data_IF_485116252583
#
_entry.id   IF_485116252583
#
_cell.length_a   1.000
_cell.length_b   1.000
_cell.length_c   1.000
_cell.angle_alpha   90.00
_cell.angle_beta   90.00
_cell.angle_gamma   90.00
#
_symmetry.space_group_name_H-M   'P 1'
#
loop_
_entity.id
_entity.type
_entity.pdbx_description
1 polymer ?
#
# COMPACT_ATOMS: atom_id res chain seq x y z
N UNK A 1 6.92 -24.92 7.79
CA UNK A 1 7.48 -23.43 7.27
C UNK A 1 6.50 -22.27 6.45
N UNK A 2 6.06 -21.93 8.14
CA UNK A 2 5.13 -20.89 7.68
C UNK A 2 5.72 -19.63 8.63
N UNK A 3 6.61 -19.07 8.12
CA UNK A 3 8.35 -18.81 8.67
C UNK A 3 8.30 -16.71 8.67
N UNK A 4 7.82 -15.87 7.73
CA UNK A 4 7.82 -14.67 7.50
C UNK A 4 6.95 -14.08 7.71
N UNK A 5 5.91 -14.51 7.00
CA UNK A 5 4.51 -13.45 6.48
C UNK A 5 3.34 -13.01 7.76
N UNK A 6 3.54 -14.68 9.13
CA UNK A 6 2.81 -14.52 9.74
C UNK A 6 3.36 -13.87 10.91
N UNK A 7 5.14 -13.70 11.09
CA UNK A 7 5.97 -12.95 11.72
C UNK A 7 5.51 -11.38 12.05
N UNK A 8 5.18 -10.78 10.45
CA UNK A 8 5.30 -9.63 9.94
C UNK A 8 4.09 -8.81 10.30
N UNK A 9 3.15 -9.91 10.42
CA UNK A 9 1.53 -9.92 10.60
C UNK A 9 1.80 -9.66 12.22
N UNK A 10 2.17 -10.09 13.13
CA UNK A 10 2.14 -10.53 14.59
C UNK A 10 2.36 -8.84 14.99
N UNK A 11 4.11 -8.64 14.05
CA UNK A 11 4.75 -7.51 14.56
C UNK A 11 3.80 -6.25 14.43
N UNK A 12 3.14 -6.43 13.13
CA UNK A 12 2.42 -5.03 12.60
C UNK A 12 1.69 -4.98 13.95
N UNK A 13 0.78 -6.06 14.67
CA UNK A 13 -0.51 -6.03 15.37
C UNK A 13 0.32 -5.16 16.52
N UNK A 14 1.47 -5.77 16.80
CA UNK A 14 2.49 -4.85 17.69
C UNK A 14 2.42 -3.48 17.67
N UNK A 15 2.85 -3.21 16.34
CA UNK A 15 3.42 -1.77 16.05
C UNK A 15 1.84 -0.44 15.97
N UNK A 16 0.73 -1.36 15.41
CA UNK A 16 -0.34 -1.07 15.90
C UNK A 16 -1.03 -0.19 17.30
N UNK A 17 -0.47 -1.13 18.03
CA UNK A 17 -0.68 -0.64 19.63
C UNK A 17 0.08 0.32 20.00
N UNK A 18 1.30 0.16 19.39
CA UNK A 18 1.66 1.06 20.18
C UNK A 18 1.94 2.89 19.59
N UNK A 19 1.19 2.87 17.87
CA UNK A 19 0.93 3.90 17.60
C UNK A 19 -0.31 4.25 17.91
N UNK A 20 -1.41 3.82 18.54
CA UNK A 20 -3.09 4.18 19.07
C UNK A 20 -2.32 5.09 19.56
N UNK A 21 -3.13 6.75 19.17
CA UNK A 21 -3.30 7.38 19.82
C UNK A 21 -2.45 8.77 19.43
N UNK A 22 -1.94 8.24 18.19
CA UNK A 22 -0.20 8.85 18.27
C UNK A 22 -0.64 9.22 16.70
N UNK A 23 -0.46 10.38 16.16
CA UNK A 23 -0.58 10.97 14.40
C UNK A 23 1.28 10.63 14.28
N UNK A 24 2.06 10.84 14.53
CA UNK A 24 3.33 11.63 14.32
C UNK A 24 4.25 10.09 14.37
N UNK A 25 4.69 9.61 13.10
CA UNK A 25 5.41 8.74 12.91
C UNK A 25 5.67 7.84 13.97
N UNK A 26 5.33 6.66 14.24
CA UNK A 26 5.67 5.79 15.45
C UNK A 26 7.31 5.74 15.43
N UNK A 27 7.66 5.05 16.78
CA UNK A 27 9.24 4.54 16.72
C UNK A 27 9.99 3.97 15.26
N UNK A 28 9.64 4.59 14.14
CA UNK A 28 9.92 3.74 13.02
C UNK A 28 11.29 2.99 13.36
N UNK A 29 12.17 3.63 14.10
CA UNK A 29 13.89 2.58 14.05
C UNK A 29 13.66 2.17 15.01
N UNK A 30 12.25 1.85 16.15
CA UNK A 30 12.37 0.56 17.13
C UNK A 30 11.50 -0.17 16.26
N UNK A 31 10.83 -0.04 15.42
CA UNK A 31 10.26 -1.21 14.54
C UNK A 31 10.87 -1.75 13.05
N UNK A 32 11.81 -1.14 12.91
CA UNK A 32 12.64 -1.36 11.47
C UNK A 32 13.42 -2.15 12.34
N UNK A 33 13.82 -2.46 13.94
CA UNK A 33 14.93 -2.97 14.39
C UNK A 33 14.11 -4.41 15.06
N UNK A 34 12.92 -4.58 14.87
CA UNK A 34 12.29 -5.55 15.36
C UNK A 34 12.17 -6.57 14.41
N UNK A 35 11.74 -5.94 13.04
CA UNK A 35 11.54 -6.49 11.79
C UNK A 35 13.25 -6.95 10.91
N UNK A 36 13.74 -6.26 12.04
CA UNK A 36 15.24 -7.02 11.41
C UNK A 36 15.68 -8.21 11.77
N UNK A 37 15.61 -7.85 13.54
CA UNK A 37 15.99 -9.03 14.48
C UNK A 37 14.54 -10.56 14.23
N UNK A 38 13.50 -10.15 13.65
CA UNK A 38 12.84 -11.50 12.95
C UNK A 38 12.94 -11.81 11.83
N UNK A 39 13.88 -11.21 10.83
CA UNK A 39 14.25 -11.62 9.78
C UNK A 39 14.07 -10.98 8.64
N UNK A 40 13.23 -9.94 9.04
CA UNK A 40 12.27 -9.51 7.68
C UNK A 40 13.38 -8.14 7.34
N UNK A 41 13.93 -8.51 6.02
CA UNK A 41 14.96 -8.10 5.66
C UNK A 41 15.47 -7.96 4.51
N UNK A 42 16.09 -7.13 3.35
CA UNK A 42 16.37 -7.44 2.18
C UNK A 42 17.54 -9.04 2.08
N UNK A 43 18.47 -9.04 3.32
CA UNK A 43 19.11 -10.10 2.98
C UNK A 43 18.27 -11.68 2.82
N UNK A 44 17.53 -11.42 4.00
CA UNK A 44 16.90 -13.01 4.63
C UNK A 44 15.78 -13.26 3.27
N UNK A 45 14.68 -12.26 3.18
CA UNK A 45 13.57 -12.49 2.08
C UNK A 45 14.23 -12.16 0.93
N UNK A 46 14.16 -13.57 -0.19
CA UNK A 46 15.10 -13.10 -1.61
C UNK A 46 13.91 -12.84 -2.56
N UNK A 47 12.52 -13.30 -2.14
CA UNK A 47 11.44 -13.62 -3.10
C UNK A 47 10.70 -11.76 -2.75
N UNK A 48 10.48 -11.43 -3.90
CA UNK A 48 10.14 -10.32 -4.54
C UNK A 48 8.52 -10.26 -3.79
N UNK A 49 7.67 -11.54 -4.40
CA UNK A 49 6.02 -11.43 -4.19
C UNK A 49 5.63 -11.47 -2.60
N UNK A 50 6.70 -12.23 -1.63
CA UNK A 50 7.38 -12.43 -0.74
C UNK A 50 7.31 -11.35 0.29
N UNK A 51 8.48 -9.97 -0.03
CA UNK A 51 8.80 -8.83 -0.28
C UNK A 51 7.59 -8.13 0.24
N UNK A 52 6.53 -7.97 -1.32
CA UNK A 52 5.84 -7.74 -1.07
C UNK A 52 4.08 -7.87 -0.45
N UNK A 53 4.45 -8.99 0.06
CA UNK A 53 3.29 -9.78 1.35
C UNK A 53 3.33 -8.99 2.36
N UNK A 54 4.86 -9.02 2.90
CA UNK A 54 5.40 -8.39 4.23
C UNK A 54 5.14 -7.26 4.31
N UNK A 55 5.48 -6.36 3.44
CA UNK A 55 5.16 -4.98 2.61
C UNK A 55 3.79 -4.56 3.52
N UNK A 56 3.17 -5.22 2.73
CA UNK A 56 1.41 -5.28 3.23
C UNK A 56 1.08 -5.34 4.32
N UNK A 57 1.67 -6.45 5.39
CA UNK A 57 1.33 -6.92 6.59
C UNK A 57 1.73 -5.53 7.22
N UNK A 58 2.87 -5.54 7.53
CA UNK A 58 3.48 -4.20 7.77
C UNK A 58 3.08 -2.62 8.08
N UNK A 59 2.57 -2.44 6.86
CA UNK A 59 1.83 -1.59 6.28
C UNK A 59 0.08 -1.57 6.76
N UNK A 60 -0.35 -2.36 7.66
CA UNK A 60 -2.07 -2.72 8.50
C UNK A 60 -1.43 -2.11 9.62
N UNK A 61 -0.72 -2.43 10.57
CA UNK A 61 -0.05 -1.77 11.38
C UNK A 61 0.31 -0.40 11.23
N UNK A 62 1.72 0.07 10.71
CA UNK A 62 1.85 1.17 10.69
C UNK A 62 2.83 1.53 8.83
N UNK A 63 1.76 2.50 8.48
CA UNK A 63 2.04 2.83 7.43
C UNK A 63 3.83 3.43 7.17
N UNK A 64 3.87 4.44 8.06
CA UNK A 64 5.23 4.65 8.19
C UNK A 64 6.84 4.10 8.27
N UNK A 65 6.76 3.01 9.06
CA UNK A 65 6.97 1.92 8.85
C UNK A 65 7.35 0.98 7.83
N UNK A 66 6.63 0.68 7.23
CA UNK A 66 6.19 0.11 5.88
C UNK A 66 6.92 0.97 5.21
N UNK A 67 6.42 1.78 4.59
CA UNK A 67 7.63 2.90 3.53
C UNK A 67 9.34 2.72 3.93
N UNK A 68 9.19 3.20 5.16
CA UNK A 68 10.79 3.27 5.56
C UNK A 68 11.68 1.71 5.33
N UNK A 69 10.80 0.16 5.35
CA UNK A 69 10.81 -0.63 5.12
C UNK A 69 10.79 -1.03 3.10
N UNK A 70 10.18 -0.25 3.05
CA UNK A 70 10.13 -0.66 1.09
C UNK A 70 11.04 0.01 0.59
N UNK A 71 11.33 1.60 1.35
CA UNK A 71 12.74 1.79 0.97
C UNK A 71 13.94 0.96 0.86
N UNK A 72 13.92 0.62 1.75
CA UNK A 72 15.16 -0.74 1.96
C UNK A 72 15.13 -2.18 1.52
N UNK A 73 14.28 -2.52 0.66
CA UNK A 73 13.98 -3.88 -0.33
C UNK A 73 14.32 -3.52 -1.37
N UNK A 74 14.23 -1.77 -1.82
CA UNK A 74 14.57 -1.24 -2.96
C UNK A 74 15.87 -1.22 -3.46
N UNK A 75 15.67 -2.13 -4.77
CA UNK A 75 17.14 -2.62 -5.64
C UNK A 75 17.58 -1.62 -6.54
N UNK A 76 16.30 -0.64 -7.03
CA UNK A 76 16.24 0.10 -7.98
C UNK A 76 14.65 0.65 -7.90
N UNK A 77 14.49 1.65 -8.88
CA UNK A 77 13.21 3.07 -9.36
C UNK A 77 12.14 1.85 -9.11
N UNK A 78 12.29 0.85 -10.23
CA UNK A 78 11.41 0.16 -10.60
C UNK A 78 10.47 -1.15 -9.29
N UNK A 79 11.55 -1.55 -8.56
CA UNK A 79 11.37 -2.20 -7.25
C UNK A 79 10.84 -1.56 -6.12
N UNK A 80 11.29 -0.20 -6.25
CA UNK A 80 10.66 0.81 -5.15
C UNK A 80 9.22 1.25 -5.58
N UNK A 81 8.84 1.69 -6.85
CA UNK A 81 7.77 1.74 -7.47
C UNK A 81 6.55 1.29 -7.12
N UNK A 82 6.67 -0.34 -6.78
CA UNK A 82 5.84 -1.42 -6.86
C UNK A 82 5.90 -1.95 -5.39
N UNK A 83 6.97 -1.88 -4.28
CA UNK A 83 7.04 -1.86 -3.23
C UNK A 83 6.32 -0.26 -2.58
N UNK A 84 6.18 0.39 -3.12
CA UNK A 84 5.52 1.58 -2.55
C UNK A 84 4.16 1.65 -2.63
N UNK A 85 3.70 1.47 -3.78
CA UNK A 85 2.46 0.70 -4.22
C UNK A 85 1.83 -0.60 -2.74
N UNK A 86 2.67 -1.40 -2.83
CA UNK A 86 2.33 -2.65 -2.11
C UNK A 86 1.92 -1.88 -0.66
N UNK A 87 2.80 -0.97 -0.71
CA UNK A 87 2.78 -0.23 1.01
C UNK A 87 0.91 0.29 0.96
N UNK A 88 0.83 0.99 0.14
CA UNK A 88 -0.38 1.61 -0.16
C UNK A 88 -1.90 1.17 -0.21
N UNK A 89 -1.58 -0.33 -1.24
CA UNK A 89 -2.13 -1.13 -1.07
C UNK A 89 -2.82 -2.00 0.51
N UNK A 90 -1.89 -2.37 1.20
CA UNK A 90 -1.84 -2.76 2.38
C UNK A 90 -2.79 -1.45 3.20
N UNK A 91 -2.54 -0.32 3.40
CA UNK A 91 -2.89 0.54 3.82
C UNK A 91 -4.50 0.69 3.62
N UNK A 92 -4.94 0.91 2.56
CA UNK A 92 -6.19 0.06 1.97
C UNK A 92 -6.88 -1.24 2.60
N UNK A 93 -6.15 -1.69 2.23
CA UNK A 93 -6.69 -3.19 2.75
C UNK A 93 -6.90 -2.80 4.50
N UNK A 94 -6.25 -2.67 5.21
CA UNK A 94 -6.73 -2.39 6.39
C UNK A 94 -7.74 -1.23 6.88
N UNK A 95 -7.57 -0.14 5.82
CA UNK A 95 -9.05 1.00 6.03
C UNK A 95 -10.41 0.01 5.58
N UNK A 96 -10.41 -0.88 4.76
CA UNK A 96 -11.54 -1.51 4.34
C UNK A 96 -11.55 -2.76 5.52
N UNK A 97 -10.95 -3.10 6.29
CA UNK A 97 -10.82 -4.36 7.66
C UNK A 97 -11.51 -2.91 8.65
N UNK A 98 -10.82 -2.68 8.58
CA UNK A 98 -11.96 -1.60 9.85
C UNK A 98 -13.28 -1.01 9.25
N UNK A 99 -13.59 -1.01 8.02
CA UNK A 99 -14.63 -0.27 8.01
C UNK A 99 -15.68 -1.53 7.64
N UNK A 100 -15.39 -3.18 7.68
CA UNK A 100 -16.28 -3.69 7.79
C UNK A 100 -16.47 -4.46 9.41
N UNK A 101 -15.13 -4.37 9.56
CA UNK A 101 -15.74 -5.16 11.09
C UNK A 101 -16.54 -3.51 11.87
N UNK A 102 -16.00 -2.54 12.11
CA UNK A 102 -17.25 -1.61 12.74
C UNK A 102 -18.88 -1.77 12.01
N UNK A 103 -18.88 -1.49 10.77
CA UNK A 103 -20.36 -1.73 10.30
C UNK A 103 -21.02 -2.93 10.76
N UNK A 104 -20.21 -3.97 10.85
CA UNK A 104 -20.64 -5.50 11.30
C UNK A 104 -21.02 -5.55 13.11
N UNK A 105 -20.00 -4.67 13.71
CA UNK A 105 -20.17 -4.37 14.85
C UNK A 105 -21.63 -3.67 15.23
N UNK A 106 -21.98 -2.61 13.79
CA UNK A 106 -23.12 -1.83 14.06
C UNK A 106 -24.79 -2.35 13.64
N UNK A 107 -24.20 -3.94 13.33
CA UNK A 107 -25.39 -4.99 13.68
C UNK A 107 -26.00 -4.30 11.83
N UNK A 108 -27.46 -5.38 12.29
CA UNK A 108 -28.07 -5.24 10.75
C UNK A 108 -28.55 -3.90 10.19
N UNK A 109 -29.51 -3.28 11.17
CA UNK A 109 -29.98 -1.89 10.52
C UNK A 109 -29.00 -1.22 9.89
N UNK A 110 -27.92 -1.03 9.90
CA UNK A 110 -26.23 -0.46 9.21
C UNK A 110 -26.04 -1.57 7.65
N UNK A 111 -25.95 -3.06 8.31
CA UNK A 111 -25.28 -3.87 7.15
C UNK A 111 -26.37 -3.12 5.92
N UNK A 112 -27.95 -3.59 6.28
CA UNK A 112 -29.11 -4.05 5.66
C UNK A 112 -28.83 -2.87 4.25
N UNK A 113 -28.66 -1.84 4.40
CA UNK A 113 -28.36 -0.55 4.12
C UNK A 113 -27.81 -0.28 2.64
N UNK A 114 -28.16 -0.43 1.38
CA UNK A 114 -27.82 -0.43 0.04
C UNK A 114 -26.64 0.36 0.07
N UNK A 115 -26.60 1.49 0.47
CA UNK A 115 -25.47 2.64 0.53
C UNK A 115 -24.40 1.86 1.33
N UNK A 116 -24.13 1.61 2.72
CA UNK A 116 -23.49 0.71 3.02
C UNK A 116 -22.87 -0.69 2.18
N UNK A 117 -23.70 -1.19 1.27
CA UNK A 117 -23.33 -2.63 0.75
C UNK A 117 -22.66 -1.87 -0.61
N UNK A 118 -23.05 -1.12 -1.22
CA UNK A 118 -22.23 -0.52 -2.52
C UNK A 118 -21.08 0.10 -1.89
N UNK A 119 -21.17 0.50 -0.91
CA UNK A 119 -19.16 1.11 -0.64
C UNK A 119 -18.50 -0.01 -0.10
N UNK A 120 -18.73 -1.24 0.16
CA UNK A 120 -17.82 -2.23 1.12
C UNK A 120 -18.26 -2.84 -0.84
N UNK A 121 -18.89 -2.87 -1.52
CA UNK A 121 -18.60 -3.78 -2.85
C UNK A 121 -17.64 -2.83 -3.34
N UNK A 122 -17.77 -1.98 -3.46
CA UNK A 122 -16.82 -0.92 -4.24
C UNK A 122 -14.90 -1.19 -3.77
N UNK A 123 -15.22 -0.87 -2.65
CA UNK A 123 -14.19 -1.13 -1.87
C UNK A 123 -13.20 -2.44 -2.17
N UNK A 124 -14.19 -3.42 -1.99
CA UNK A 124 -13.66 -4.78 -2.56
C UNK A 124 -13.18 -4.94 -3.74
N UNK A 125 -13.78 -4.26 -4.91
CA UNK A 125 -13.43 -4.64 -5.83
C UNK A 125 -12.13 -3.75 -6.25
N UNK A 126 -12.30 -2.27 -5.76
CA UNK A 126 -10.55 -1.99 -5.89
C UNK A 126 -9.30 -2.33 -5.08
N UNK A 127 -9.67 -3.01 -4.11
CA UNK A 127 -8.81 -3.79 -3.52
C UNK A 127 -8.68 -5.06 -4.50
N UNK A 128 -9.62 -5.54 -5.08
CA UNK A 128 -9.17 -6.93 -5.51
C UNK A 128 -8.37 -6.88 -7.03
N UNK A 129 -8.15 -5.33 -8.01
CA UNK A 129 -8.07 -4.83 -9.13
C UNK A 129 -6.78 -4.54 -8.26
N UNK A 130 -6.67 -3.73 -7.84
CA UNK A 130 -5.12 -3.40 -7.17
C UNK A 130 -4.14 -4.77 -6.85
N UNK A 131 -4.50 -5.60 -6.27
CA UNK A 131 -3.99 -6.73 -6.26
C UNK A 131 -3.11 -7.47 -7.32
N UNK A 132 -4.21 -7.80 -8.40
CA UNK A 132 -4.36 -8.30 -9.80
C UNK A 132 -3.14 -7.10 -10.26
N UNK A 133 -3.45 -6.53 -10.49
CA UNK A 133 -2.65 -5.01 -11.44
C UNK A 133 -1.18 -5.66 -10.85
N UNK A 134 -1.07 -5.34 -9.54
CA UNK A 134 0.36 -5.15 -9.22
C UNK A 134 1.24 -6.63 -8.94
N UNK A 135 0.68 -7.62 -9.12
CA UNK A 135 0.99 -8.87 -9.36
C UNK A 135 1.43 -8.87 -10.90
N UNK A 136 0.37 -8.40 -11.59
CA UNK A 136 1.00 -8.69 -13.39
C UNK A 136 2.08 -7.68 -13.45
N UNK A 137 2.09 -6.48 -12.70
CA UNK A 137 3.41 -5.87 -13.13
C UNK A 137 4.59 -5.74 -12.69
N UNK A 138 4.46 -6.30 -11.54
CA UNK A 138 5.76 -7.19 -10.51
C UNK A 138 6.23 -8.24 -11.52
N UNK A 139 5.46 -9.62 -12.37
CA UNK A 139 5.81 -10.18 -13.01
C UNK A 139 6.65 -9.85 -14.55
N UNK A 140 6.35 -8.18 -14.75
CA UNK A 140 6.60 -7.66 -16.33
C UNK A 140 8.10 -6.71 -15.68
N UNK A 141 8.49 -5.87 -15.09
CA UNK A 141 8.64 -5.00 -14.52
C UNK A 141 10.22 -6.22 -13.88
N UNK A 142 10.77 -6.94 -14.94
CA UNK A 142 11.72 -7.80 -14.58
C UNK A 142 13.30 -7.48 -15.35
N UNK A 143 12.67 -6.06 -16.31
CA UNK A 143 13.94 -5.52 -16.94
C UNK A 143 14.04 -4.21 -16.25
N UNK A 144 15.73 -4.31 -16.49
CA UNK A 144 16.30 -3.37 -15.89
C UNK A 144 16.29 -1.99 -16.58
N UNK A 145 16.15 -0.79 -15.73
CA UNK A 145 16.24 0.43 -16.82
C UNK A 145 14.82 0.80 -16.77
N UNK A 146 14.50 1.90 -18.34
CA UNK A 146 13.34 2.39 -18.64
C UNK A 146 11.54 1.47 -18.80
N UNK A 147 12.16 0.38 -19.34
CA UNK A 147 11.03 -0.56 -19.69
C UNK A 147 10.51 -0.78 -18.65
N UNK A 148 11.36 -1.44 -17.21
CA UNK A 148 10.76 -2.11 -16.32
C UNK A 148 10.19 -1.03 -15.14
N UNK A 149 10.80 0.31 -15.48
CA UNK A 149 10.13 1.28 -14.29
C UNK A 149 8.64 1.76 -15.07
N UNK A 150 8.31 1.48 -16.31
CA UNK A 150 7.66 1.59 -17.17
C UNK A 150 6.50 0.77 -16.83
N UNK A 151 6.59 -0.39 -16.47
CA UNK A 151 5.34 -1.57 -15.83
C UNK A 151 5.11 -1.11 -14.65
N UNK A 152 6.10 -0.92 -13.96
CA UNK A 152 5.79 -0.66 -12.15
C UNK A 152 5.43 0.56 -12.27
N UNK A 153 5.34 1.95 -12.93
CA UNK A 153 4.42 2.92 -13.04
C UNK A 153 3.08 2.37 -13.73
N UNK A 154 3.06 1.62 -14.42
CA UNK A 154 1.82 1.41 -14.52
C UNK A 154 0.57 0.63 -13.38
N UNK A 155 1.62 0.06 -12.20
CA UNK A 155 0.79 -0.32 -11.43
C UNK A 155 0.57 0.53 -10.66
N UNK A 156 1.60 1.94 -10.09
CA UNK A 156 1.80 2.62 -9.30
C UNK A 156 0.76 3.59 -9.65
N UNK A 157 0.22 4.13 -10.77
CA UNK A 157 -0.59 4.91 -11.76
C UNK A 157 -2.04 4.60 -11.23
N UNK A 158 -2.76 3.23 -10.96
CA UNK A 158 -3.82 2.88 -10.46
C UNK A 158 -3.73 3.04 -8.94
N UNK A 159 -2.72 2.22 -8.40
CA UNK A 159 -2.87 1.40 -7.33
C UNK A 159 -2.96 2.99 -6.16
N UNK A 160 -2.48 4.16 -6.86
CA UNK A 160 -2.30 5.47 -5.74
C UNK A 160 -2.99 5.93 -5.57
N UNK A 161 -4.22 6.66 -6.70
CA UNK A 161 -5.27 7.10 -6.44
C UNK A 161 -6.41 6.40 -5.73
N UNK A 162 -6.38 4.42 -6.20
CA UNK A 162 -7.45 4.07 -5.48
C UNK A 162 -7.32 3.63 -4.00
N UNK A 163 -5.84 3.59 -3.44
CA UNK A 163 -5.94 3.28 -1.94
C UNK A 163 -6.72 4.62 -1.48
N UNK A 164 -6.47 6.07 -2.02
CA UNK A 164 -7.54 6.90 -1.69
C UNK A 164 -8.60 6.97 -1.45
N UNK A 165 -9.41 6.37 -2.85
CA UNK A 165 -10.47 6.27 -3.01
C UNK A 165 -11.07 5.42 -1.63
N UNK A 166 -10.48 4.21 -1.60
CA UNK A 166 -10.85 3.14 -0.61
C UNK A 166 -10.90 4.04 0.95
N UNK A 167 -10.15 4.58 1.07
CA UNK A 167 -9.86 5.25 2.51
C UNK A 167 -11.03 6.24 2.46
N UNK A 168 -10.84 7.06 1.73
CA UNK A 168 -11.93 7.80 1.70
C UNK A 168 -13.34 7.60 1.78
N UNK A 169 -13.41 6.23 1.17
CA UNK A 169 -14.82 5.32 1.04
C UNK A 169 -15.08 5.05 2.19
N UNK A 170 -13.97 4.26 3.76
CA UNK A 170 -14.02 3.82 4.59
C UNK A 170 -13.88 5.06 5.46
N UNK A 171 -14.05 6.23 5.44
CA UNK A 171 -14.82 7.32 6.00
C UNK A 171 -16.27 7.95 6.19
N UNK A 172 -16.64 7.15 4.66
CA UNK A 172 -18.08 7.78 4.10
C UNK A 172 -18.81 6.57 4.87
N UNK A 173 -18.37 5.24 4.88
CA UNK A 173 -19.42 4.48 5.94
C UNK A 173 -19.21 4.15 7.21
N UNK A 174 -17.98 5.20 7.70
CA UNK A 174 -17.85 5.41 9.32
C UNK A 174 -18.34 6.11 9.77
N UNK A 175 -18.90 7.10 8.98
CA UNK A 175 -19.68 8.20 9.70
C UNK A 175 -20.16 7.79 10.99
N UNK A 176 -19.83 8.90 12.08
CA UNK A 176 -20.48 9.21 13.27
C UNK A 176 -19.67 8.17 14.27
N UNK A 177 -18.68 7.17 13.52
CA UNK A 177 -18.22 6.26 14.47
C UNK A 177 -16.79 6.76 14.49
N UNK A 178 -16.55 7.41 16.17
CA UNK A 178 -15.44 8.25 16.25
C UNK A 178 -14.22 7.38 16.21
N UNK A 179 -14.05 5.79 16.81
CA UNK A 179 -12.77 5.15 17.15
C UNK A 179 -12.51 4.64 15.90
N UNK A 180 -13.30 4.21 14.91
CA UNK A 180 -13.37 4.14 13.55
C UNK A 180 -12.20 5.00 12.65
N UNK A 181 -13.19 6.09 12.79
CA UNK A 181 -12.25 7.33 12.38
C UNK A 181 -11.21 8.05 12.71
N UNK A 182 -10.96 7.71 13.56
CA UNK A 182 -8.97 7.95 14.70
C UNK A 182 -8.52 7.19 13.87
N UNK A 183 -8.88 6.00 13.74
CA UNK A 183 -7.95 5.03 12.78
C UNK A 183 -7.55 5.06 11.20
N UNK A 184 -8.73 5.65 10.79
CA UNK A 184 -8.62 5.59 9.27
C UNK A 184 -7.94 7.07 9.20
N UNK A 185 -7.53 8.03 9.92
CA UNK A 185 -6.89 9.38 10.14
C UNK A 185 -5.47 9.08 10.31
N UNK A 186 -5.29 7.76 10.84
CA UNK A 186 -3.44 7.74 11.10
C UNK A 186 -3.59 7.72 9.64
N UNK A 187 -4.36 6.14 8.94
CA UNK A 187 -3.83 5.62 7.95
C UNK A 187 -3.86 6.90 6.60
N UNK A 188 -4.71 7.73 6.83
CA UNK A 188 -4.85 8.73 6.02
C UNK A 188 -3.71 9.62 5.94
N UNK A 189 -3.07 10.02 7.41
CA UNK A 189 -1.67 10.59 7.68
C UNK A 189 -0.50 10.07 6.38
N UNK A 190 -0.50 8.49 6.84
CA UNK A 190 0.56 7.44 6.84
C UNK A 190 0.33 7.80 4.66
N UNK A 191 -0.46 7.77 3.84
CA UNK A 191 -0.77 7.90 2.74
C UNK A 191 -0.08 9.27 2.29
N UNK A 192 -0.78 10.38 2.74
CA UNK A 192 -0.09 11.55 2.47
C UNK A 192 1.11 11.83 2.63
N UNK A 193 1.65 11.14 4.00
CA UNK A 193 2.93 11.84 3.96
C UNK A 193 4.44 10.94 3.42
N UNK A 194 3.95 10.11 2.77
CA UNK A 194 4.79 9.43 1.91
C UNK A 194 5.13 9.30 0.29
N UNK A 195 6.33 10.44 0.27
CA UNK A 195 6.50 10.84 -1.47
C UNK A 195 6.25 9.72 -2.37
N UNK A 196 6.07 9.71 -3.08
CA UNK A 196 6.08 8.29 -3.81
C UNK A 196 7.45 8.64 -4.52
N UNK A 197 8.29 6.97 -5.01
CA UNK A 197 9.20 7.11 -5.94
C UNK A 197 9.68 7.81 -7.37
N UNK A 198 8.29 7.79 -7.88
CA UNK A 198 8.36 8.36 -9.16
C UNK A 198 6.82 9.43 -8.91
N UNK A 199 7.52 10.65 -9.55
CA UNK A 199 6.12 11.50 -9.73
C UNK A 199 4.89 10.86 -10.28
N UNK A 200 4.30 11.65 -10.69
CA UNK A 200 2.66 10.93 -11.58
C UNK A 200 2.87 11.28 -12.32
N UNK A 201 3.48 12.58 -13.06
CA UNK A 201 3.72 13.12 -14.44
C UNK A 201 4.77 12.11 -14.97
N UNK A 202 5.68 11.63 -14.19
CA UNK A 202 6.83 11.46 -15.04
C UNK A 202 5.95 9.60 -15.86
N UNK A 203 5.56 8.84 -14.32
CA UNK A 203 4.95 7.84 -14.44
C UNK A 203 3.93 7.76 -15.80
N UNK A 204 3.32 8.97 -15.73
CA UNK A 204 2.56 8.77 -16.57
C UNK A 204 3.32 9.07 -18.38
N UNK A 205 4.32 10.20 -18.28
CA UNK A 205 5.09 9.96 -19.45
C UNK A 205 6.10 8.46 -19.60
N UNK A 206 6.28 7.81 -19.20
CA UNK A 206 6.79 6.76 -18.73
C UNK A 206 6.29 5.46 -19.50
N UNK A 207 4.89 5.20 -18.85
CA UNK A 207 4.07 4.80 -19.56
C UNK A 207 3.78 4.79 -21.13
N UNK A 208 3.77 6.20 -20.97
CA UNK A 208 2.75 6.39 -22.51
C UNK A 208 3.58 6.08 -23.73
N UNK A 209 4.87 7.13 -22.93
CA UNK A 209 5.77 6.67 -24.18
C UNK A 209 6.68 4.91 -24.66
N UNK A 210 6.62 4.22 -23.90
CA UNK A 210 6.74 3.00 -23.81
C UNK A 210 5.46 2.39 -24.69
N UNK A 211 4.02 2.17 -24.29
CA UNK A 211 2.75 2.58 -25.36
C UNK A 211 2.76 2.33 -26.48
N UNK A 212 3.84 3.55 -26.80
CA UNK A 212 3.53 4.21 -28.27
C UNK A 212 4.66 3.71 -29.05
N UNK A 213 5.79 2.78 -28.62
CA UNK A 213 6.90 2.27 -28.91
C UNK A 213 7.90 3.60 -29.00
N UNK A 214 7.77 4.83 -28.19
CA UNK A 214 9.25 5.71 -27.96
C UNK A 214 9.90 5.20 -26.63
N UNK A 215 11.51 4.83 -26.77
CA UNK A 215 12.05 4.83 -25.86
C UNK A 215 11.92 5.53 -24.82
N UNK A 216 11.82 4.97 -23.35
CA UNK A 216 11.33 5.75 -22.18
C UNK A 216 12.25 6.68 -21.73
N UNK A 217 13.78 6.60 -22.26
CA UNK A 217 14.39 7.60 -21.91
C UNK A 217 14.93 8.67 -22.46
N UNK A 218 14.25 8.82 -24.32
CA UNK A 218 14.31 10.08 -24.94
C UNK A 218 13.62 11.25 -24.45
N UNK A 219 13.86 12.57 -24.30
CA UNK A 219 14.35 13.36 -24.08
C UNK A 219 12.47 13.73 -24.16
N UNK A 220 12.20 14.42 -22.67
CA UNK A 220 10.58 14.82 -22.95
C UNK A 220 10.25 15.57 -23.92
N UNK A 221 8.79 15.03 -24.55
CA UNK A 221 8.92 16.28 -25.80
C UNK A 221 7.99 17.46 -25.34
N UNK A 222 8.13 18.30 -23.73
CA UNK A 222 7.67 19.06 -23.10
C UNK A 222 9.04 20.30 -23.34
N UNK A 223 9.80 20.38 -23.99
CA UNK A 223 11.31 21.20 -23.82
C UNK A 223 10.68 21.89 -25.03
#
# INVERSE_FOLDING_TARGET
MHTGLDTASELAAGFEKRRAGRVDAGDVKENLAELAAAGITVAEIKDAAERRAALRAVAAGCGATAFALAETFSAGMAYGTLYDSAVRLGLAERAYEIAVERVKARGIEVTGLPGTQFAVSRMRGSLATMVALLDRQSGRATADGAAGLAEACTASLHVTPEADSVVSTAFSVLSGDRDGTARLTQIWHDLKAASAPVSADLARELVGKAAVGIDPTETPRWL
#
